data_IF_801557242273
#
_entry.id   IF_801557242273
#
_cell.length_a   1.000
_cell.length_b   1.000
_cell.length_c   1.000
_cell.angle_alpha   90.00
_cell.angle_beta   90.00
_cell.angle_gamma   90.00
#
_symmetry.space_group_name_H-M   'P 1'
#
loop_
_entity.id
_entity.type
_entity.pdbx_description
1 polymer ?
#
# COMPACT_ATOMS: atom_id res chain seq x y z
N UNK A 1 40.49 5.37 -28.44
CA UNK A 1 40.57 4.77 -27.13
C UNK A 1 40.17 5.58 -26.25
N UNK A 2 40.18 6.79 -25.86
CA UNK A 2 39.46 7.63 -24.96
C UNK A 2 37.82 7.74 -25.56
N UNK A 3 37.47 7.73 -26.88
CA UNK A 3 36.23 8.79 -26.80
C UNK A 3 35.21 6.89 -26.74
N UNK A 4 36.04 5.75 -27.31
CA UNK A 4 35.10 4.34 -26.71
C UNK A 4 35.04 4.39 -24.99
N UNK A 5 35.54 4.66 -23.89
CA UNK A 5 35.34 4.77 -22.86
C UNK A 5 34.36 5.81 -22.35
N UNK A 6 34.36 7.33 -22.86
CA UNK A 6 33.67 8.06 -22.71
C UNK A 6 32.00 7.46 -23.25
N UNK A 7 31.91 7.14 -24.54
CA UNK A 7 31.04 6.72 -24.47
C UNK A 7 30.01 5.47 -24.04
N UNK A 8 31.18 4.27 -23.46
CA UNK A 8 30.41 3.24 -22.40
C UNK A 8 30.10 3.62 -21.31
N UNK A 9 30.53 5.12 -20.92
CA UNK A 9 30.36 5.96 -19.82
C UNK A 9 29.63 6.51 -19.56
N UNK A 10 28.80 7.18 -20.09
CA UNK A 10 27.62 7.50 -20.96
C UNK A 10 26.40 6.93 -20.93
N UNK A 11 26.81 5.69 -21.71
CA UNK A 11 26.02 4.59 -21.52
C UNK A 11 25.40 4.10 -20.09
N UNK A 12 26.62 4.00 -19.44
CA UNK A 12 26.35 3.21 -18.32
C UNK A 12 25.16 4.27 -17.18
N UNK A 13 25.68 5.85 -17.74
CA UNK A 13 24.93 6.96 -16.64
C UNK A 13 23.60 6.65 -16.98
N UNK A 14 22.72 6.52 -18.63
CA UNK A 14 21.70 6.50 -19.12
C UNK A 14 21.19 5.16 -18.48
N UNK A 15 22.15 4.05 -18.08
CA UNK A 15 21.32 3.09 -17.81
C UNK A 15 20.44 3.01 -16.20
N UNK A 16 21.76 3.96 -15.45
CA UNK A 16 21.02 3.88 -13.84
C UNK A 16 20.04 5.05 -14.06
N UNK A 17 20.29 6.20 -14.89
CA UNK A 17 18.92 6.86 -15.22
C UNK A 17 17.63 6.36 -15.10
N UNK A 18 17.53 5.79 -16.01
CA UNK A 18 16.30 4.70 -16.20
C UNK A 18 15.95 3.81 -15.19
N UNK A 19 17.06 2.99 -14.24
CA UNK A 19 16.33 2.40 -13.47
C UNK A 19 16.24 3.07 -12.25
N UNK A 20 16.34 4.92 -11.63
CA UNK A 20 16.15 5.29 -10.85
C UNK A 20 15.17 6.19 -11.18
N UNK A 21 14.72 6.24 -12.76
CA UNK A 21 13.30 6.95 -13.05
C UNK A 21 12.12 5.91 -12.83
N UNK A 22 12.13 4.87 -12.92
CA UNK A 22 11.49 3.31 -12.36
C UNK A 22 10.48 3.68 -11.20
N UNK A 23 10.83 4.18 -10.05
CA UNK A 23 10.74 4.45 -8.82
C UNK A 23 9.36 5.34 -9.04
N UNK A 24 8.58 4.46 -8.71
CA UNK A 24 6.64 5.83 -8.27
C UNK A 24 7.28 6.24 -6.89
N UNK A 25 7.16 7.22 -7.08
CA UNK A 25 7.13 8.00 -5.67
C UNK A 25 6.11 8.29 -5.21
N UNK A 26 5.47 7.95 -3.97
CA UNK A 26 4.09 7.92 -3.25
C UNK A 26 3.85 9.09 -2.86
N UNK A 27 2.31 10.11 -3.33
CA UNK A 27 2.41 11.12 -2.77
C UNK A 27 1.87 11.05 -0.97
N UNK A 28 2.25 12.12 -0.30
CA UNK A 28 2.26 12.64 1.22
C UNK A 28 1.12 11.96 1.53
N UNK A 29 -0.13 12.64 0.87
CA UNK A 29 -1.34 11.81 1.33
C UNK A 29 -1.85 10.49 1.66
N UNK A 30 -0.82 9.68 0.65
CA UNK A 30 -1.10 7.95 0.33
C UNK A 30 -0.69 7.43 1.67
N UNK A 31 -1.19 6.68 2.59
CA UNK A 31 -0.43 5.94 3.61
C UNK A 31 0.46 5.23 3.73
N UNK A 32 1.39 4.92 4.17
CA UNK A 32 2.56 4.33 3.79
C UNK A 32 2.40 3.30 3.84
N UNK A 33 3.15 2.13 2.90
CA UNK A 33 3.35 0.76 2.61
C UNK A 33 2.93 -0.15 4.25
N UNK A 34 4.05 0.16 5.23
CA UNK A 34 4.07 -0.41 6.38
C UNK A 34 2.58 -0.40 6.90
N UNK A 35 2.29 1.35 7.23
CA UNK A 35 1.09 1.09 8.06
C UNK A 35 -0.36 0.39 6.96
N UNK A 36 0.39 0.91 5.84
CA UNK A 36 -1.55 -0.17 4.86
C UNK A 36 -1.09 -1.81 5.65
N UNK A 37 0.03 -2.14 5.38
CA UNK A 37 0.05 -3.48 5.62
C UNK A 37 -0.73 -3.72 6.67
N UNK A 38 -0.64 -3.21 7.81
CA UNK A 38 -0.94 -3.69 9.47
C UNK A 38 -2.64 -2.96 9.47
N UNK A 39 -2.98 -2.24 8.49
CA UNK A 39 -4.40 -1.13 8.67
C UNK A 39 -4.79 -2.22 7.32
N UNK A 40 -4.48 -3.15 6.73
CA UNK A 40 -5.21 -4.11 5.92
C UNK A 40 -5.65 -5.48 6.86
N UNK A 41 -4.24 -5.48 7.47
CA UNK A 41 -4.78 -6.80 8.34
C UNK A 41 -5.57 -6.54 9.57
N UNK A 42 -5.42 -5.45 9.96
CA UNK A 42 -6.79 -5.58 10.74
C UNK A 42 -7.87 -5.13 10.45
N UNK A 43 -8.30 -4.25 9.10
CA UNK A 43 -9.56 -4.29 8.84
C UNK A 43 -10.25 -5.86 7.63
N UNK A 44 -9.29 -6.51 7.66
CA UNK A 44 -9.86 -7.86 7.64
C UNK A 44 -10.04 -8.28 8.17
N UNK A 45 -9.54 -8.79 9.70
CA UNK A 45 -9.35 -9.20 10.91
C UNK A 45 -11.67 -8.33 11.31
N UNK A 46 -11.08 -7.40 11.29
CA UNK A 46 -12.55 -6.63 12.20
C UNK A 46 -13.78 -6.59 10.93
N UNK A 47 -13.43 -6.84 9.66
CA UNK A 47 -14.49 -7.20 8.23
C UNK A 47 -15.12 -8.74 8.79
N UNK A 48 -14.18 -9.72 8.86
CA UNK A 48 -14.34 -11.03 9.52
C UNK A 48 -15.11 -10.95 10.78
N UNK A 49 -15.09 -10.73 11.38
CA UNK A 49 -15.64 -10.46 13.36
C UNK A 49 -17.05 -10.02 12.76
N UNK A 50 -17.25 -8.82 12.33
CA UNK A 50 -18.82 -8.34 11.72
C UNK A 50 -19.55 -9.14 11.02
N UNK A 51 -18.67 -9.92 9.50
CA UNK A 51 -19.62 -10.63 8.93
C UNK A 51 -20.02 -11.94 9.94
N UNK A 52 -19.22 -12.28 10.97
CA UNK A 52 -19.60 -13.27 11.54
C UNK A 52 -20.97 -13.34 12.53
N UNK A 53 -20.94 -11.76 13.00
CA UNK A 53 -22.07 -11.94 13.93
C UNK A 53 -23.28 -11.93 13.36
N UNK A 54 -24.68 -12.22 14.60
CA UNK A 54 -25.99 -12.85 14.44
C UNK A 54 -26.29 -11.24 13.72
N UNK A 55 -27.36 -11.18 12.81
CA UNK A 55 -28.37 -10.39 12.25
C UNK A 55 -28.50 -9.07 13.36
N UNK A 56 -28.84 -9.20 14.05
CA UNK A 56 -29.51 -8.22 15.16
C UNK A 56 -28.49 -7.21 15.95
N UNK A 57 -26.76 -7.55 15.25
CA UNK A 57 -26.06 -7.51 15.45
C UNK A 57 -24.82 -6.70 14.54
N UNK A 58 -25.01 -7.08 13.23
CA UNK A 58 -24.57 -7.07 12.36
C UNK A 58 -24.22 -5.30 12.56
N UNK A 59 -24.57 -4.34 13.32
CA UNK A 59 -24.62 -2.96 13.22
C UNK A 59 -23.01 -2.90 13.57
N UNK A 60 -22.57 -3.70 14.47
CA UNK A 60 -20.98 -3.88 14.98
C UNK A 60 -20.17 -3.59 14.17
N UNK A 61 -20.26 -4.75 13.33
CA UNK A 61 -18.94 -4.64 12.08
C UNK A 61 -18.56 -2.65 11.79
N UNK A 62 -19.68 -1.67 11.37
CA UNK A 62 -18.99 -0.77 10.83
C UNK A 62 -18.28 0.12 12.51
N UNK A 63 -18.74 -0.54 13.48
CA UNK A 63 -17.92 -0.29 15.04
C UNK A 63 -16.46 -0.85 14.94
N UNK A 64 -16.54 -2.07 14.59
CA UNK A 64 -15.01 -2.50 14.48
C UNK A 64 -14.46 -1.89 13.51
N UNK A 65 -14.51 -1.89 12.55
CA UNK A 65 -14.09 -1.03 11.44
C UNK A 65 -13.23 0.30 11.18
N UNK A 66 -14.26 0.71 12.03
CA UNK A 66 -13.86 2.58 12.69
C UNK A 66 -13.18 2.53 13.55
N UNK A 67 -13.09 1.59 14.24
CA UNK A 67 -12.26 1.25 15.61
C UNK A 67 -10.68 1.06 14.85
N UNK A 68 -10.49 0.46 13.91
CA UNK A 68 -9.12 -0.34 13.26
C UNK A 68 -8.73 1.84 12.68
N UNK A 69 -9.91 1.79 12.31
CA UNK A 69 -8.86 3.93 11.22
C UNK A 69 -8.76 4.20 12.62
N UNK A 70 -9.48 4.16 13.78
CA UNK A 70 -8.86 5.14 14.62
C UNK A 70 -7.64 5.12 15.27
N UNK A 71 -7.48 3.55 15.54
CA UNK A 71 -6.02 3.14 15.88
C UNK A 71 -4.66 3.38 15.33
N UNK A 72 -4.86 3.69 14.17
CA UNK A 72 -4.14 4.14 13.02
C UNK A 72 -3.94 5.66 12.57
N UNK A 73 -5.19 6.48 12.79
CA UNK A 73 -5.13 7.82 13.37
C UNK A 73 -5.52 8.09 11.73
N UNK A 74 -6.07 7.18 10.96
CA UNK A 74 -7.07 7.90 9.39
C UNK A 74 -8.28 7.71 9.68
N UNK A 75 -8.69 7.77 8.35
CA UNK A 75 -10.00 7.71 7.88
C UNK A 75 -10.40 6.99 6.87
N UNK A 76 -11.90 6.40 7.21
CA UNK A 76 -12.48 5.42 5.58
C UNK A 76 -11.71 6.72 4.44
N UNK A 77 -12.36 7.93 4.17
CA UNK A 77 -12.06 8.33 2.74
C UNK A 77 -10.16 8.62 2.85
N UNK A 78 -9.33 8.54 3.88
CA UNK A 78 -8.04 8.59 3.70
C UNK A 78 -7.68 6.79 3.28
N UNK A 79 -8.33 5.82 3.73
CA UNK A 79 -7.84 4.53 3.59
C UNK A 79 -8.43 3.99 2.22
N UNK A 80 -9.52 4.49 1.70
CA UNK A 80 -10.20 4.64 0.06
C UNK A 80 -8.93 5.15 -1.19
N UNK A 81 -8.91 6.94 -0.87
CA UNK A 81 -7.98 7.19 -1.62
C UNK A 81 -6.75 6.39 -1.21
N UNK A 82 -6.05 6.04 -0.46
CA UNK A 82 -4.59 5.23 -0.81
C UNK A 82 -5.01 3.45 -1.21
N UNK A 83 -6.28 3.26 -1.11
CA UNK A 83 -6.45 1.97 -1.98
C UNK A 83 -7.01 2.19 -3.71
N UNK A 84 -7.04 3.51 -3.74
CA UNK A 84 -7.12 3.92 -5.39
C UNK A 84 -5.88 4.11 -5.61
N UNK A 85 -4.90 4.91 -5.01
CA UNK A 85 -3.59 5.02 -5.54
C UNK A 85 -3.00 3.77 -6.13
N UNK A 86 -3.05 2.58 -4.86
CA UNK A 86 -2.28 0.74 -4.39
C UNK A 86 -2.68 0.33 -5.52
N UNK A 87 -4.15 0.66 -5.76
CA UNK A 87 -5.06 -0.49 -6.97
C UNK A 87 -4.17 0.47 -8.33
N UNK A 88 -3.55 1.53 -8.27
CA UNK A 88 -2.96 1.75 -10.11
C UNK A 88 -1.37 1.10 -9.72
N UNK A 89 -0.75 1.17 -8.63
CA UNK A 89 0.38 0.12 -8.48
C UNK A 89 0.21 -1.07 -8.08
N UNK A 90 0.09 -1.90 -8.82
CA UNK A 90 -0.53 -3.28 -8.38
C UNK A 90 0.69 -4.12 -7.87
N UNK A 91 1.78 -3.80 -8.14
CA UNK A 91 2.96 -4.71 -7.70
C UNK A 91 3.31 -4.34 -6.55
N UNK A 92 3.09 -3.33 -6.05
CA UNK A 92 3.12 -2.62 -4.52
C UNK A 92 2.46 -2.73 -3.81
N UNK A 93 1.08 -2.97 -4.12
CA UNK A 93 -0.63 -3.68 -3.79
C UNK A 93 0.47 -5.08 -3.23
N UNK A 94 0.35 -5.97 -4.43
CA UNK A 94 0.87 -7.59 -4.78
C UNK A 94 1.63 -7.44 -3.44
N UNK A 95 3.10 -6.70 -2.90
CA UNK A 95 3.53 -6.95 -2.13
C UNK A 95 3.22 -7.12 -0.39
N UNK A 96 2.33 -5.86 -0.23
CA UNK A 96 1.95 -5.49 0.76
C UNK A 96 0.70 -6.59 0.97
N UNK A 97 0.02 -6.88 0.23
CA UNK A 97 -0.86 -8.85 0.03
C UNK A 97 0.06 -9.76 0.53
N UNK A 98 1.01 -10.43 0.38
CA UNK A 98 1.88 -11.34 0.56
C UNK A 98 2.21 -10.92 1.60
N UNK A 99 2.67 -9.94 2.13
CA UNK A 99 2.71 -9.72 3.86
C UNK A 99 1.50 -10.04 4.39
N UNK A 100 0.54 -9.56 4.62
CA UNK A 100 -0.85 -9.32 5.09
C UNK A 100 -0.90 -10.97 5.18
N UNK A 101 -0.73 -12.00 4.57
CA UNK A 101 -1.15 -13.51 4.07
C UNK A 101 -0.46 -14.35 4.85
N UNK A 102 0.72 -13.93 5.21
CA UNK A 102 2.32 -14.58 6.22
C UNK A 102 2.07 -14.31 7.12
N UNK A 103 0.95 -13.37 8.02
CA UNK A 103 0.71 -13.09 9.40
C UNK A 103 -0.35 -14.28 9.42
#
# INVERSE_FOLDING_TARGET
>A
MKNKFRFHLCLICMFVFAVAGCKVKRPSDVISESKMENLLYDYHVAKSMGDNLPYSENYKKALYIDAVFKKYGTTQAAFDSSMVWYTRNTEILSKIYDKVKKR
#
